data_IF_125909843499
#
_entry.id   IF_125909843499
#
_cell.length_a   1.000
_cell.length_b   1.000
_cell.length_c   1.000
_cell.angle_alpha   90.00
_cell.angle_beta   90.00
_cell.angle_gamma   90.00
#
_symmetry.space_group_name_H-M   'P 1'
#
loop_
_entity.id
_entity.type
_entity.pdbx_description
1 polymer ?
#
# COMPACT_ATOMS: atom_id res chain seq x y z
N UNK A 1 11.33 -6.01 8.32
CA UNK A 1 11.21 -4.69 7.84
C UNK A 1 11.79 -4.26 9.48
N UNK A 2 12.96 -3.36 8.92
CA UNK A 2 13.59 -2.47 10.26
C UNK A 2 13.38 -1.13 10.41
N UNK A 3 12.81 -0.93 11.35
CA UNK A 3 12.28 0.82 11.25
C UNK A 3 12.78 1.27 12.39
N UNK A 4 13.12 2.65 11.93
CA UNK A 4 14.15 3.88 12.24
C UNK A 4 13.29 3.61 14.31
N UNK A 5 14.56 3.73 15.22
CA UNK A 5 13.42 3.86 16.28
C UNK A 5 13.11 4.95 16.72
N UNK A 6 13.44 6.02 16.19
CA UNK A 6 13.12 7.21 16.33
C UNK A 6 11.39 7.35 15.86
N UNK A 7 10.88 6.55 15.11
CA UNK A 7 9.50 6.31 14.39
C UNK A 7 8.32 5.24 15.32
N UNK A 8 9.04 4.08 15.43
CA UNK A 8 8.43 3.33 16.46
C UNK A 8 7.85 3.96 18.22
N UNK A 9 6.79 3.60 18.51
CA UNK A 9 6.29 3.91 19.56
C UNK A 9 5.91 2.60 20.64
N UNK A 10 6.62 2.46 21.03
CA UNK A 10 6.45 1.03 22.18
C UNK A 10 5.14 1.05 22.83
N UNK A 11 3.97 2.13 22.72
CA UNK A 11 2.40 1.98 23.44
C UNK A 11 1.83 1.58 21.99
N UNK A 12 2.45 1.13 21.12
CA UNK A 12 1.50 1.52 20.39
C UNK A 12 1.55 -0.23 20.07
N UNK A 13 0.57 -1.26 19.97
CA UNK A 13 0.12 -2.37 19.61
C UNK A 13 0.39 -2.40 18.15
N UNK A 14 1.32 -3.55 17.70
CA UNK A 14 1.45 -3.98 16.08
C UNK A 14 0.58 -5.51 15.89
N UNK A 15 -0.59 -5.38 15.52
CA UNK A 15 -1.43 -6.96 15.22
C UNK A 15 -0.90 -6.90 13.71
N UNK A 16 -0.71 -8.03 13.64
CA UNK A 16 -0.20 -9.17 12.33
C UNK A 16 -1.27 -9.92 12.31
N UNK A 17 -1.60 -10.13 10.76
CA UNK A 17 -2.57 -11.56 10.19
C UNK A 17 -1.60 -11.49 8.49
N UNK A 18 -0.82 -12.24 8.62
CA UNK A 18 -0.03 -12.06 7.31
C UNK A 18 0.08 -13.74 6.71
N UNK A 19 -0.39 -14.46 5.34
CA UNK A 19 0.11 -15.02 5.10
C UNK A 19 1.36 -15.14 4.37
N UNK A 20 1.72 -16.34 4.09
CA UNK A 20 3.23 -16.89 3.59
C UNK A 20 2.56 -16.18 1.58
N UNK A 21 3.60 -14.98 1.16
CA UNK A 21 2.84 -14.56 -0.04
C UNK A 21 4.33 -13.73 -1.15
N UNK A 22 4.36 -14.11 -2.18
CA UNK A 22 4.93 -13.35 -3.32
C UNK A 22 4.82 -12.15 -4.13
N UNK A 23 5.77 -11.28 -3.82
CA UNK A 23 5.03 -9.60 -4.78
C UNK A 23 5.93 -9.66 -5.72
N UNK A 24 5.56 -9.05 -6.69
CA UNK A 24 6.86 -8.53 -7.80
C UNK A 24 7.47 -7.59 -7.38
N UNK A 25 8.51 -8.28 -7.78
CA UNK A 25 9.79 -6.87 -8.00
C UNK A 25 10.64 -7.11 -6.72
N UNK A 26 11.35 -5.84 -6.88
CA UNK A 26 12.83 -6.21 -5.59
C UNK A 26 12.36 -5.77 -4.75
N UNK A 27 13.46 -6.95 -3.66
CA UNK A 27 13.18 -6.73 -2.62
C UNK A 27 13.33 -5.69 -1.43
N UNK A 28 14.28 -4.57 -2.03
CA UNK A 28 14.81 -3.16 -1.43
C UNK A 28 13.67 -1.94 -1.68
N UNK A 29 13.11 -2.34 -3.15
CA UNK A 29 11.96 -1.47 -3.16
C UNK A 29 10.84 -1.73 -2.08
N UNK A 30 10.50 -2.77 -2.24
CA UNK A 30 9.43 -3.33 -1.23
C UNK A 30 9.15 -2.67 0.28
N UNK A 31 10.70 -2.64 0.84
CA UNK A 31 10.99 -2.98 2.03
C UNK A 31 11.10 -1.22 2.84
N UNK A 32 11.26 -0.39 1.24
CA UNK A 32 11.36 1.00 1.42
C UNK A 32 10.09 1.64 1.53
N UNK A 33 9.28 0.81 0.32
CA UNK A 33 7.85 1.26 0.10
C UNK A 33 7.17 1.60 1.64
N UNK A 34 6.87 -0.34 2.53
CA UNK A 34 7.01 -0.50 3.46
C UNK A 34 7.19 0.13 4.78
N UNK A 35 7.85 0.66 5.00
CA UNK A 35 8.85 1.39 5.80
C UNK A 35 7.76 2.68 5.85
N UNK A 36 8.07 3.40 4.43
CA UNK A 36 7.26 4.84 4.60
C UNK A 36 6.11 4.76 5.24
N UNK A 37 5.21 3.35 4.49
CA UNK A 37 3.62 3.53 5.20
C UNK A 37 3.31 3.24 6.46
N UNK A 38 4.28 2.41 7.30
CA UNK A 38 4.81 1.82 8.39
C UNK A 38 5.05 3.43 9.52
N UNK A 39 5.99 4.06 8.75
CA UNK A 39 6.02 5.35 9.27
C UNK A 39 5.08 6.59 9.70
N UNK A 40 4.34 5.93 8.95
CA UNK A 40 3.04 7.15 8.18
C UNK A 40 2.38 6.65 9.58
N UNK A 41 2.11 5.15 9.38
CA UNK A 41 1.54 4.82 10.27
C UNK A 41 1.50 4.86 12.10
N UNK A 42 2.67 4.80 12.45
CA UNK A 42 3.24 5.40 13.74
C UNK A 42 2.80 6.46 14.27
N UNK A 43 3.55 7.41 13.05
CA UNK A 43 2.84 8.65 13.58
C UNK A 43 1.39 9.51 13.74
N UNK A 44 0.37 8.49 13.03
CA UNK A 44 -1.06 9.06 13.36
C UNK A 44 -1.82 7.67 14.08
N UNK A 45 -0.94 6.71 14.45
CA UNK A 45 -2.14 5.67 15.16
C UNK A 45 -2.36 6.11 17.06
N UNK A 46 -2.95 6.02 17.27
CA UNK A 46 -3.33 5.98 19.17
C UNK A 46 -3.42 4.99 19.55
N UNK A 47 -3.08 3.64 19.06
CA UNK A 47 -3.16 2.66 20.14
C UNK A 47 -2.95 1.59 19.14
N UNK A 48 -3.35 1.16 18.26
CA UNK A 48 -2.50 -0.13 16.85
C UNK A 48 -2.64 0.14 15.89
N UNK A 49 -2.13 -0.58 15.13
CA UNK A 49 -1.85 -0.32 13.67
C UNK A 49 -1.88 -1.81 13.29
N UNK A 50 -2.71 -2.39 12.27
CA UNK A 50 -2.58 -3.55 11.86
C UNK A 50 -2.40 -3.93 10.56
N UNK A 51 -1.43 -4.76 10.35
CA UNK A 51 -0.87 -5.34 9.09
C UNK A 51 -1.79 -6.86 8.49
N UNK A 52 -2.34 -7.02 7.27
CA UNK A 52 -2.53 -7.33 6.68
C UNK A 52 -2.22 -8.23 5.56
N UNK A 53 -1.59 -9.40 5.02
CA UNK A 53 -1.18 -9.76 3.57
C UNK A 53 -1.99 -11.22 3.24
N UNK A 54 -2.53 -11.04 1.86
CA UNK A 54 -3.29 -11.68 1.40
C UNK A 54 -2.37 -11.86 -0.01
N UNK A 55 -2.54 -13.15 -0.42
CA UNK A 55 -1.94 -13.31 -2.27
C UNK A 55 -1.67 -12.07 -3.24
N UNK A 56 -2.94 -11.19 -3.35
CA UNK A 56 -3.25 -10.32 -4.19
C UNK A 56 -3.18 -8.71 -3.16
N UNK A 57 -2.86 -8.72 -1.95
CA UNK A 57 -2.55 -7.66 -1.41
C UNK A 57 -2.31 -7.43 0.12
N UNK A 58 -2.16 -6.08 0.24
CA UNK A 58 -1.41 -5.99 1.64
C UNK A 58 -2.19 -4.70 1.87
N UNK A 59 -2.41 -4.53 3.11
CA UNK A 59 -3.36 -3.09 3.95
C UNK A 59 -2.43 -3.05 5.14
N UNK A 60 -2.44 -1.95 5.24
CA UNK A 60 -1.78 -1.00 6.79
C UNK A 60 -2.95 -0.36 7.25
N UNK A 61 -3.06 -0.09 8.28
CA UNK A 61 -4.36 0.60 8.61
C UNK A 61 -3.84 0.99 10.05
N UNK A 62 -4.63 1.92 10.77
CA UNK A 62 -4.38 2.34 12.11
C UNK A 62 -5.53 3.27 12.70
N UNK A 63 -5.24 3.33 13.91
CA UNK A 63 -6.42 3.58 14.98
C UNK A 63 -6.44 5.60 14.89
N UNK A 64 -5.56 6.45 13.82
CA UNK A 64 -5.90 7.42 14.24
C UNK A 64 -6.57 8.10 13.61
N UNK A 65 -6.70 9.67 13.59
CA UNK A 65 -8.04 10.45 13.09
C UNK A 65 -7.64 10.36 11.76
N UNK A 66 -9.28 10.21 10.99
CA UNK A 66 -9.72 10.37 9.65
C UNK A 66 -9.00 11.52 8.95
N UNK A 67 -8.77 11.27 7.91
CA UNK A 67 -8.64 12.48 7.22
C UNK A 67 -9.62 13.13 6.36
N UNK A 68 -9.80 13.98 6.07
CA UNK A 68 -9.88 14.21 4.55
C UNK A 68 -10.02 13.39 3.48
N UNK A 69 -11.02 13.89 2.57
CA UNK A 69 -10.91 12.92 1.70
C UNK A 69 -9.84 13.34 0.24
N UNK A 70 -9.74 14.71 -0.02
CA UNK A 70 -8.71 15.55 -1.15
C UNK A 70 -7.34 15.00 -0.33
N UNK A 71 -7.54 15.20 0.86
CA UNK A 71 -5.88 15.22 1.39
C UNK A 71 -5.12 13.64 1.68
N UNK A 72 -6.04 12.43 1.67
CA UNK A 72 -5.60 11.22 1.13
C UNK A 72 -5.07 11.02 0.31
N UNK A 73 -6.09 11.38 -1.08
CA UNK A 73 -5.59 11.63 -2.01
C UNK A 73 -4.50 11.92 -2.58
N UNK A 74 -3.74 13.15 -2.02
CA UNK A 74 -2.88 13.78 -2.08
C UNK A 74 -1.62 13.58 -1.53
N UNK A 75 -1.74 12.50 -0.62
CA UNK A 75 -0.58 11.68 -0.02
C UNK A 75 0.65 11.37 -0.86
N UNK A 76 -0.03 10.67 -1.55
CA UNK A 76 0.74 10.20 -2.68
C UNK A 76 1.47 10.96 -3.67
N UNK A 77 1.37 12.31 -3.79
CA UNK A 77 2.08 13.24 -4.74
C UNK A 77 3.28 13.49 -4.15
N UNK A 78 4.59 13.45 -5.18
CA UNK A 78 5.40 14.29 -4.48
C UNK A 78 5.47 15.54 -3.60
N UNK A 79 6.31 16.13 -3.19
CA UNK A 79 6.32 17.31 -2.46
C UNK A 79 5.14 17.66 -1.66
N UNK A 80 3.85 17.17 -1.50
CA UNK A 80 3.14 17.41 -0.47
C UNK A 80 3.18 17.80 0.81
N UNK A 81 3.08 18.98 1.10
CA UNK A 81 3.79 19.13 2.70
C UNK A 81 2.26 18.39 3.99
N UNK A 82 2.78 17.12 4.68
CA UNK A 82 2.15 16.79 5.49
C UNK A 82 1.85 17.95 6.77
N UNK A 83 0.72 17.48 7.63
CA UNK A 83 0.96 18.06 8.70
C UNK A 83 2.39 18.06 9.68
N UNK A 84 2.56 18.65 10.71
CA UNK A 84 3.67 18.51 11.19
C UNK A 84 5.24 19.32 10.33
N UNK A 85 4.59 19.43 9.01
CA UNK A 85 6.21 20.17 8.50
C UNK A 85 7.30 19.27 7.86
N UNK A 86 6.87 17.98 7.25
CA UNK A 86 7.42 16.78 6.99
C UNK A 86 7.23 16.52 5.59
N UNK A 87 7.76 16.40 4.23
CA UNK A 87 7.56 16.37 2.75
C UNK A 87 7.09 15.12 2.61
N UNK A 88 5.95 15.12 2.09
CA UNK A 88 5.04 13.79 1.28
C UNK A 88 5.81 12.93 0.32
N UNK A 89 7.11 13.34 0.64
CA UNK A 89 7.84 12.21 -0.47
C UNK A 89 7.99 10.62 -0.13
N UNK A 90 8.10 9.90 1.09
CA UNK A 90 7.89 9.04 1.52
C UNK A 90 6.63 7.92 0.77
N UNK A 91 5.44 8.69 0.91
CA UNK A 91 4.36 8.08 0.29
C UNK A 91 4.30 8.13 -1.02
N UNK A 92 4.90 9.47 -1.94
CA UNK A 92 5.71 9.60 -3.29
C UNK A 92 6.03 7.86 -3.76
N UNK A 93 7.00 7.81 -3.01
CA UNK A 93 8.05 6.58 -2.74
C UNK A 93 6.86 5.47 -3.41
N UNK A 94 6.06 4.90 -2.40
CA UNK A 94 5.04 4.12 -2.60
C UNK A 94 4.29 3.43 -3.76
N UNK A 95 3.87 5.13 -4.12
CA UNK A 95 3.03 4.55 -5.29
C UNK A 95 3.94 4.41 -6.29
N UNK A 96 5.13 5.02 -6.49
CA UNK A 96 6.38 4.61 -7.47
C UNK A 96 6.74 3.03 -7.73
N UNK A 97 7.09 2.95 -6.21
CA UNK A 97 7.31 1.30 -5.97
C UNK A 97 5.87 0.48 -7.19
N UNK A 98 4.54 0.63 -6.43
CA UNK A 98 3.38 -0.03 -7.01
C UNK A 98 3.38 0.06 -8.54
N UNK A 99 4.05 1.48 -9.19
CA UNK A 99 3.42 1.56 -10.45
C UNK A 99 4.34 0.49 -11.59
N UNK A 100 5.86 0.70 -10.78
CA UNK A 100 6.61 0.04 -11.59
C UNK A 100 6.56 -1.61 -11.47
N UNK A 101 5.62 -1.63 -10.51
CA UNK A 101 5.16 -3.33 -10.35
C UNK A 101 4.25 -3.56 -10.80
N UNK A 102 2.97 -2.88 -10.94
CA UNK A 102 2.00 -3.02 -12.03
C UNK A 102 1.19 -3.93 -10.48
N UNK A 103 1.14 -2.95 -9.58
CA UNK A 103 0.51 -2.85 -8.38
C UNK A 103 -0.17 -1.20 -8.22
N UNK A 104 -1.23 -1.47 -7.43
CA UNK A 104 -1.74 -0.35 -6.71
C UNK A 104 -1.55 0.43 -5.44
N UNK A 105 -1.82 1.65 -4.89
CA UNK A 105 -2.14 1.78 -3.86
C UNK A 105 -2.97 2.60 -3.88
N UNK A 106 -3.60 2.94 -2.73
CA UNK A 106 -5.17 3.63 -2.48
C UNK A 106 -5.24 3.87 -0.98
N UNK A 107 -5.33 4.78 -0.25
CA UNK A 107 -5.44 5.52 1.03
C UNK A 107 -7.39 5.65 1.26
N UNK A 108 -7.98 5.25 2.15
CA UNK A 108 -8.76 5.55 2.50
C UNK A 108 -9.43 5.64 4.29
N UNK A 109 -10.49 6.46 3.93
CA UNK A 109 -11.06 6.45 5.81
C UNK A 109 -11.42 4.70 6.22
N UNK A 110 -11.05 4.35 7.43
CA UNK A 110 -12.16 2.76 7.83
C UNK A 110 -12.91 3.35 9.15
N UNK A 111 -13.68 2.72 9.10
CA UNK A 111 -14.38 2.48 10.48
C UNK A 111 -13.70 2.87 11.89
N UNK A 112 -12.36 3.02 12.20
CA UNK A 112 -11.68 3.04 12.98
C UNK A 112 -10.47 3.62 12.74
N UNK A 113 -10.36 4.55 11.65
CA UNK A 113 -9.18 5.58 11.41
C UNK A 113 -8.96 4.93 10.02
N UNK A 114 -7.74 4.96 9.33
CA UNK A 114 -7.04 5.27 7.96
C UNK A 114 -6.33 3.81 7.97
N UNK A 115 -6.66 3.44 6.62
CA UNK A 115 -5.66 2.77 6.19
C UNK A 115 -4.97 2.74 4.90
N UNK A 116 -4.08 1.73 4.09
CA UNK A 116 -3.54 1.92 3.14
C UNK A 116 -3.23 0.47 2.59
N UNK A 117 -3.90 0.01 1.51
CA UNK A 117 -4.17 -0.80 0.89
C UNK A 117 -3.25 -0.99 -0.63
N UNK A 118 -2.54 -1.96 -0.29
CA UNK A 118 -1.93 -1.99 -1.88
C UNK A 118 -2.31 -3.40 -2.81
N UNK A 119 -2.66 -3.14 -3.56
CA UNK A 119 -2.89 -4.54 -4.18
C UNK A 119 -2.86 -4.78 -5.82
N UNK A 120 -2.47 -6.10 -6.52
CA UNK A 120 -2.50 -6.34 -7.61
C UNK A 120 -3.07 -6.40 -8.81
N UNK A 121 -2.64 -5.12 -9.71
CA UNK A 121 -3.31 -4.43 -10.83
C UNK A 121 -3.90 -5.68 -11.71
N UNK A 122 -5.32 -5.73 -11.96
CA UNK A 122 -5.67 -6.82 -12.52
C UNK A 122 -5.63 -6.71 -14.15
N UNK A 123 -4.92 -7.38 -15.22
CA UNK A 123 -4.35 -7.07 -16.17
C UNK A 123 -5.74 -7.51 -17.55
N UNK A 124 -6.66 -6.93 -17.29
CA UNK A 124 -8.16 -6.97 -17.90
C UNK A 124 -7.76 -7.40 -19.59
N UNK A 125 -6.94 -6.79 -19.75
CA UNK A 125 -5.97 -6.53 -21.36
C UNK A 125 -5.93 -8.24 -21.70
N UNK A 126 -4.48 -8.49 -20.92
CA UNK A 126 -3.66 -9.74 -21.09
C UNK A 126 -5.23 -10.85 -21.42
N UNK A 127 -5.84 -11.38 -20.27
CA UNK A 127 -7.21 -12.20 -20.42
C UNK A 127 -8.25 -11.89 -21.47
N UNK A 128 -8.71 -10.59 -21.79
CA UNK A 128 -9.12 -10.70 -22.84
C UNK A 128 -8.42 -10.94 -24.23
N UNK A 129 -7.68 -10.50 -24.76
CA UNK A 129 -6.47 -11.24 -25.78
C UNK A 129 -6.14 -12.47 -25.98
N UNK A 130 -5.67 -13.47 -24.86
CA UNK A 130 -6.13 -14.60 -24.70
C UNK A 130 -7.27 -15.75 -24.87
N UNK A 131 -8.66 -14.77 -24.42
CA UNK A 131 -9.96 -15.43 -25.05
C UNK A 131 -9.37 -15.37 -26.13
N UNK A 132 -9.13 -13.86 -26.85
CA UNK A 132 -9.36 -13.93 -28.33
C UNK A 132 -8.69 -15.04 -28.91
N UNK A 133 -7.55 -15.11 -28.83
CA UNK A 133 -6.54 -16.19 -29.13
C UNK A 133 -7.33 -17.35 -29.37
N UNK A 134 -7.70 -18.03 -27.78
CA UNK A 134 -7.93 -19.50 -27.98
C UNK A 134 -9.48 -19.41 -28.96
N UNK A 135 -10.39 -18.45 -28.63
CA UNK A 135 -11.66 -18.13 -29.52
C UNK A 135 -11.25 -19.00 -31.69
N UNK A 136 -10.33 -17.99 -31.79
CA UNK A 136 -9.67 -18.27 -33.09
C UNK A 136 -8.91 -19.85 -33.41
N UNK A 137 -8.54 -20.01 -32.30
CA UNK A 137 -7.66 -21.30 -32.92
C UNK A 137 -9.37 -22.46 -32.72
N UNK A 138 -10.10 -22.41 -31.76
CA UNK A 138 -11.42 -22.98 -32.02
C UNK A 138 -11.93 -23.05 -33.16
N UNK A 139 -12.36 -21.73 -33.63
CA UNK A 139 -12.77 -21.67 -34.73
C UNK A 139 -12.23 -22.50 -36.28
N UNK A 140 -11.05 -22.31 -36.29
CA UNK A 140 -10.42 -22.60 -37.28
C UNK A 140 -9.95 -24.44 -37.04
N UNK A 141 -10.11 -24.91 -35.98
CA UNK A 141 -10.05 -26.18 -35.65
C UNK A 141 -11.68 -27.00 -36.06
#
# INVERSE_FOLDING_TARGET
>A
VVLNAAVIRPEIQVITDVEEVFFDGLIEAWRVAIENIMENAFRYAKSYIKIEVREDWLCISNDGPKMPEDRIQSLFRPYEKGEGGRFGLGLSIVSKVCKANHYIVKGENSDDGVRFIIYRKVKKQRKKKENTWVKNKGEKA
#
